data_IF_536016936143
#
_entry.id   IF_536016936143
#
_cell.length_a   1.000
_cell.length_b   1.000
_cell.length_c   1.000
_cell.angle_alpha   90.00
_cell.angle_beta   90.00
_cell.angle_gamma   90.00
#
_symmetry.space_group_name_H-M   'P 1'
#
loop_
_entity.id
_entity.type
_entity.pdbx_description
1 polymer ?
#
# COMPACT_ATOMS: atom_id res chain seq x y z
N UNK A 1 0.94 -28.69 16.99
CA UNK A 1 -0.73 -28.82 16.34
C UNK A 1 -0.48 -27.13 15.36
N UNK A 2 0.59 -25.98 15.55
CA UNK A 2 0.34 -24.76 14.76
C UNK A 2 0.83 -25.10 13.13
N UNK A 3 1.05 -26.01 13.12
CA UNK A 3 1.74 -26.50 11.34
C UNK A 3 0.53 -26.75 10.44
N UNK A 4 -0.01 -27.42 11.40
CA UNK A 4 -1.53 -27.99 10.57
C UNK A 4 -2.69 -26.91 10.15
N UNK A 5 -2.50 -25.57 11.19
CA UNK A 5 -3.29 -24.66 11.01
C UNK A 5 -2.80 -23.64 9.94
N UNK A 6 -1.33 -23.44 9.84
CA UNK A 6 -1.35 -22.74 9.28
C UNK A 6 -1.60 -23.39 7.47
N UNK A 7 -1.41 -24.53 7.92
CA UNK A 7 -1.43 -25.35 6.03
C UNK A 7 -3.02 -25.44 5.53
N UNK A 8 -3.75 -25.63 6.63
CA UNK A 8 -5.37 -25.48 5.84
C UNK A 8 -5.24 -24.07 6.05
N UNK A 9 -5.34 -22.79 6.30
CA UNK A 9 -5.93 -21.78 6.23
C UNK A 9 -4.68 -21.27 4.73
N UNK A 10 -4.42 -21.83 4.58
CA UNK A 10 -3.78 -21.51 3.06
C UNK A 10 -4.24 -22.14 1.97
N UNK A 11 -4.81 -22.99 2.29
CA UNK A 11 -5.44 -24.15 1.43
C UNK A 11 -7.10 -23.23 1.18
N UNK A 12 -6.95 -22.98 2.52
CA UNK A 12 -8.59 -22.36 1.94
C UNK A 12 -8.89 -20.97 1.33
N UNK A 13 -8.02 -20.36 1.74
CA UNK A 13 -8.01 -18.92 1.34
C UNK A 13 -7.02 -19.43 0.17
N UNK A 14 -6.80 -20.14 -0.77
CA UNK A 14 -6.53 -20.60 -2.15
C UNK A 14 -7.91 -20.79 -2.74
N UNK A 15 -9.09 -21.83 -2.09
CA UNK A 15 -9.80 -22.35 -2.85
C UNK A 15 -11.26 -22.03 -2.66
N UNK A 16 -11.06 -20.55 -1.36
CA UNK A 16 -12.19 -19.62 -1.21
C UNK A 16 -12.02 -18.39 -2.40
N UNK A 17 -10.88 -18.34 -2.86
CA UNK A 17 -11.05 -17.37 -4.44
C UNK A 17 -11.42 -15.77 -3.87
N UNK A 18 -12.20 -15.21 -3.69
CA UNK A 18 -12.57 -13.57 -3.47
C UNK A 18 -13.40 -14.15 -2.57
N UNK A 19 -14.32 -15.24 -1.74
CA UNK A 19 -14.58 -15.25 -0.68
C UNK A 19 -13.94 -15.50 0.72
N UNK A 20 -12.25 -15.85 0.03
CA UNK A 20 -11.61 -16.23 1.30
C UNK A 20 -11.43 -14.70 2.09
N UNK A 21 -11.90 -13.24 1.28
CA UNK A 21 -12.16 -12.05 2.14
C UNK A 21 -12.85 -12.34 3.21
N UNK A 22 -14.03 -12.53 3.02
CA UNK A 22 -15.38 -13.15 3.74
C UNK A 22 -15.18 -13.71 4.62
N UNK A 23 -14.35 -15.00 4.54
CA UNK A 23 -14.62 -15.77 5.47
C UNK A 23 -13.37 -15.56 6.57
N UNK A 24 -11.98 -14.64 6.32
CA UNK A 24 -10.89 -13.47 7.32
C UNK A 24 -11.68 -12.82 7.65
N UNK A 25 -12.85 -11.97 7.64
CA UNK A 25 -13.63 -10.94 8.55
C UNK A 25 -14.21 -12.04 9.76
N UNK A 26 -14.82 -13.13 9.40
CA UNK A 26 -15.70 -13.84 10.05
C UNK A 26 -14.54 -14.61 11.07
N UNK A 27 -13.60 -15.12 10.49
CA UNK A 27 -12.91 -16.10 10.96
C UNK A 27 -11.75 -15.50 11.44
N UNK A 28 -10.64 -14.74 12.53
CA UNK A 28 -9.68 -14.68 12.54
C UNK A 28 -8.34 -15.30 12.39
N UNK A 29 -8.55 -16.83 13.00
CA UNK A 29 -7.69 -17.62 12.78
C UNK A 29 -7.64 -17.65 11.03
N UNK A 30 -7.67 -17.68 10.08
CA UNK A 30 -8.01 -16.92 9.03
C UNK A 30 -7.07 -16.25 8.35
N UNK A 31 -7.22 -15.29 9.23
CA UNK A 31 -6.37 -13.90 8.68
C UNK A 31 -4.90 -13.49 8.27
N UNK A 32 -4.14 -14.26 8.81
CA UNK A 32 -2.40 -14.54 8.72
C UNK A 32 -2.55 -15.49 7.34
N UNK A 33 -2.89 -16.21 6.58
CA UNK A 33 -2.92 -16.89 5.70
C UNK A 33 -3.22 -16.09 4.35
N UNK A 34 -5.33 -15.50 4.88
CA UNK A 34 -5.51 -14.49 4.05
C UNK A 34 -4.55 -13.31 3.35
N UNK A 35 -4.69 -12.80 4.41
CA UNK A 35 -2.97 -11.78 3.97
C UNK A 35 -2.01 -11.95 3.37
N UNK A 36 -1.27 -13.11 3.84
CA UNK A 36 0.11 -13.43 3.18
C UNK A 36 -0.68 -13.81 1.63
N UNK A 37 -1.53 -14.39 1.36
CA UNK A 37 -1.84 -14.72 -0.22
C UNK A 37 -2.27 -13.37 -0.91
N UNK A 38 -3.22 -11.80 -0.65
CA UNK A 38 -3.24 -10.93 -0.59
C UNK A 38 -1.90 -10.06 -0.80
N UNK A 39 -0.83 -9.97 0.02
CA UNK A 39 0.48 -9.24 -0.51
C UNK A 39 1.20 -10.22 -1.68
N UNK A 40 1.07 -11.86 -1.66
CA UNK A 40 2.05 -12.16 -2.24
C UNK A 40 1.25 -12.04 -3.90
N UNK A 41 0.03 -11.95 -3.80
CA UNK A 41 -0.45 -11.94 -5.51
C UNK A 41 -0.46 -10.34 -6.00
N UNK A 42 -0.33 -9.50 -5.01
CA UNK A 42 -0.26 -8.07 -5.32
C UNK A 42 1.29 -7.37 -5.77
N UNK A 43 2.12 -8.55 -4.87
CA UNK A 43 3.50 -8.49 -4.86
C UNK A 43 4.25 -8.62 -6.41
N UNK A 44 3.71 -10.07 -7.07
CA UNK A 44 3.80 -10.83 -8.50
C UNK A 44 3.22 -9.63 -9.74
N UNK A 45 1.77 -9.47 -9.23
CA UNK A 45 1.63 -8.37 -10.03
C UNK A 45 2.00 -7.40 -10.66
N UNK A 46 2.32 -6.82 -9.50
CA UNK A 46 3.59 -5.50 -9.10
C UNK A 46 5.05 -6.10 -10.31
N UNK A 47 5.68 -7.08 -9.54
CA UNK A 47 6.76 -7.27 -10.31
C UNK A 47 6.33 -7.64 -11.54
N UNK A 48 5.72 -8.17 -12.26
CA UNK A 48 5.00 -8.10 -13.63
C UNK A 48 5.08 -7.03 -14.18
N UNK A 49 4.42 -5.85 -13.80
CA UNK A 49 4.09 -4.66 -13.89
C UNK A 49 5.61 -3.71 -14.39
N UNK A 50 6.02 -3.58 -13.29
CA UNK A 50 7.74 -3.45 -13.28
C UNK A 50 7.99 -3.53 -14.29
N UNK A 51 8.57 -5.02 -14.82
CA UNK A 51 8.74 -5.62 -15.70
C UNK A 51 8.51 -5.43 -17.33
N UNK A 52 7.13 -5.24 -17.15
CA UNK A 52 6.43 -5.20 -18.34
C UNK A 52 6.40 -3.95 -19.18
N UNK A 53 6.14 -2.80 -17.71
CA UNK A 53 5.46 -1.49 -18.41
C UNK A 53 7.36 -0.44 -18.71
N UNK A 54 7.70 0.09 -19.89
CA UNK A 54 8.58 0.70 -20.26
C UNK A 54 8.56 1.89 -20.37
N UNK A 55 7.44 2.40 -19.87
CA UNK A 55 7.09 3.74 -19.86
C UNK A 55 7.66 4.62 -18.89
N UNK A 56 8.24 5.80 -18.85
CA UNK A 56 8.50 6.66 -17.78
C UNK A 56 7.13 7.56 -17.26
N UNK A 57 6.86 7.15 -16.08
CA UNK A 57 5.73 7.54 -15.57
C UNK A 57 4.44 6.70 -15.23
N UNK A 58 4.03 5.76 -16.27
CA UNK A 58 3.17 5.15 -16.57
C UNK A 58 2.84 3.65 -15.72
N UNK A 59 3.54 3.00 -15.59
CA UNK A 59 3.91 1.96 -14.97
C UNK A 59 3.76 2.41 -13.11
N UNK A 60 4.07 3.65 -12.72
CA UNK A 60 3.76 4.04 -11.60
C UNK A 60 2.32 4.10 -11.22
N UNK A 61 1.05 4.66 -11.94
CA UNK A 61 -0.37 4.80 -11.40
C UNK A 61 -0.73 3.16 -11.01
N UNK A 62 -0.26 2.28 -11.95
CA UNK A 62 -1.27 0.70 -11.72
C UNK A 62 -0.84 -0.02 -10.73
N UNK A 63 0.73 0.07 -10.25
CA UNK A 63 1.45 -0.45 -9.34
C UNK A 63 0.99 0.10 -8.03
N UNK A 64 0.65 1.47 -7.71
CA UNK A 64 0.16 2.44 -6.81
C UNK A 64 -1.32 1.73 -6.57
N UNK A 65 -2.11 1.68 -7.71
CA UNK A 65 -3.32 1.24 -7.15
C UNK A 65 -3.27 0.09 -6.89
N UNK A 66 -2.41 -0.87 -7.15
CA UNK A 66 -2.54 -2.56 -6.90
C UNK A 66 -2.26 -2.17 -5.52
N UNK A 67 -1.58 -1.50 -4.97
CA UNK A 67 -0.75 -1.47 -3.56
C UNK A 67 -2.11 -0.74 -2.74
N UNK A 68 -2.47 0.02 -3.14
CA UNK A 68 -4.12 0.85 -2.13
C UNK A 68 -4.88 -0.42 -2.18
N UNK A 69 -5.03 -0.96 -3.10
CA UNK A 69 -5.92 -1.97 -2.99
C UNK A 69 -5.58 -3.26 -2.04
N UNK A 70 -4.31 -3.10 -2.03
CA UNK A 70 -3.70 -4.28 -1.03
C UNK A 70 -3.76 -3.91 0.21
N UNK A 71 -3.58 -2.56 0.68
CA UNK A 71 -3.65 -2.25 1.88
C UNK A 71 -5.58 -2.40 2.23
N UNK A 72 -6.60 -1.93 1.57
CA UNK A 72 -7.79 -1.79 1.81
C UNK A 72 -8.06 -3.22 2.22
N UNK A 73 -7.80 -3.79 1.07
CA UNK A 73 -8.22 -5.73 1.63
C UNK A 73 -7.83 -6.20 2.89
N UNK A 74 -6.16 -5.59 3.45
CA UNK A 74 -6.10 -6.03 4.89
C UNK A 74 -6.49 -4.80 5.72
N UNK A 75 -6.97 -4.12 5.64
CA UNK A 75 -7.80 -3.27 6.83
C UNK A 75 -9.40 -4.28 6.95
N UNK A 76 -9.75 -4.31 5.57
CA UNK A 76 -10.75 -5.25 5.94
C UNK A 76 -10.89 -6.66 6.89
N UNK A 77 -9.87 -7.45 6.48
CA UNK A 77 -9.58 -8.16 6.97
C UNK A 77 -9.32 -8.32 8.94
N UNK A 78 -8.90 -7.01 9.36
CA UNK A 78 -9.28 -6.79 10.34
C UNK A 78 -10.02 -6.02 10.86
N UNK A 79 -11.45 -5.73 10.15
CA UNK A 79 -12.49 -4.66 10.42
C UNK A 79 -12.30 -3.73 10.48
N UNK A 80 -11.37 -3.14 10.03
CA UNK A 80 -11.02 -1.66 9.92
C UNK A 80 -11.59 -1.18 8.88
N UNK A 81 -12.74 -0.09 8.77
CA UNK A 81 -13.23 0.66 7.81
C UNK A 81 -12.47 1.71 7.21
N UNK A 82 -11.27 1.45 5.88
CA UNK A 82 -11.01 2.70 5.39
C UNK A 82 -11.24 3.32 4.44
N UNK A 83 -10.85 4.25 3.89
CA UNK A 83 -11.21 4.91 2.36
C UNK A 83 -10.35 5.45 2.01
N UNK A 84 -10.06 5.33 0.68
CA UNK A 84 -8.57 5.66 0.13
C UNK A 84 -8.08 6.85 0.07
N UNK A 85 -8.16 7.95 0.72
CA UNK A 85 -7.27 8.58 1.12
C UNK A 85 -6.10 8.13 2.28
N UNK A 86 -7.16 7.35 3.42
CA UNK A 86 -6.23 7.20 4.36
C UNK A 86 -5.37 5.73 4.33
N UNK A 87 -5.60 4.83 3.28
CA UNK A 87 -4.63 4.25 2.21
C UNK A 87 -3.23 4.94 1.93
N UNK A 88 -3.87 5.81 1.09
CA UNK A 88 -2.87 6.78 0.74
C UNK A 88 -2.16 7.56 1.43
N UNK A 89 -2.51 7.76 2.50
CA UNK A 89 -1.68 7.99 4.13
C UNK A 89 -0.76 6.79 4.14
N UNK A 90 -1.57 6.20 4.94
CA UNK A 90 -0.48 4.89 5.51
C UNK A 90 0.72 4.31 4.36
N UNK A 91 0.45 4.66 2.94
CA UNK A 91 1.24 4.12 2.14
C UNK A 91 2.16 5.55 1.60
N UNK A 92 2.11 6.45 2.19
CA UNK A 92 2.93 7.49 2.12
C UNK A 92 4.21 7.72 3.27
N UNK A 93 3.05 7.47 4.78
CA UNK A 93 4.23 7.26 5.95
C UNK A 93 4.99 6.49 5.77
N UNK A 94 4.83 5.12 5.07
CA UNK A 94 5.34 3.85 4.97
C UNK A 94 6.22 4.18 3.83
N UNK A 95 5.97 4.68 2.65
CA UNK A 95 6.69 4.55 1.42
C UNK A 95 7.85 5.59 1.76
N UNK A 96 7.58 6.90 2.63
CA UNK A 96 8.58 7.74 3.51
C UNK A 96 9.84 7.01 4.15
N UNK A 97 9.25 6.24 5.28
CA UNK A 97 9.76 5.68 5.91
C UNK A 97 10.61 4.12 5.65
N UNK A 98 10.48 4.01 4.18
CA UNK A 98 11.13 3.24 3.71
C UNK A 98 12.54 3.74 2.32
N UNK A 99 12.15 4.99 2.84
CA UNK A 99 12.81 5.91 2.00
C UNK A 99 12.76 5.91 0.10
N UNK A 100 11.23 5.38 0.02
CA UNK A 100 11.03 5.02 -1.79
C UNK A 100 11.36 6.40 -2.48
N UNK A 101 11.50 7.22 -1.71
CA UNK A 101 11.77 8.98 -3.32
C UNK A 101 13.22 8.81 -2.97
N UNK A 102 13.87 7.90 -2.55
CA UNK A 102 15.29 7.88 -3.09
C UNK A 102 15.45 6.71 -4.50
N UNK A 103 14.51 5.80 -4.30
CA UNK A 103 14.31 4.93 -5.08
C UNK A 103 14.30 5.01 -6.48
N UNK A 104 12.90 6.07 -6.12
CA UNK A 104 11.67 6.80 -7.46
C UNK A 104 13.12 7.75 -8.01
N UNK A 105 13.61 8.31 -7.71
CA UNK A 105 15.11 9.16 -8.17
C UNK A 105 15.98 8.16 -9.30
N UNK A 106 16.54 6.94 -8.64
CA UNK A 106 17.34 5.84 -9.02
C UNK A 106 16.82 5.61 -10.27
N UNK A 107 15.90 4.86 -9.93
CA UNK A 107 15.05 4.33 -11.10
C UNK A 107 14.84 5.10 -11.83
N UNK A 108 14.43 6.51 -12.51
CA UNK A 108 14.63 7.05 -13.76
C UNK A 108 16.10 7.23 -13.97
N UNK A 109 17.36 7.17 -12.91
CA UNK A 109 18.50 7.45 -13.70
C UNK A 109 19.21 6.27 -14.47
N UNK A 110 17.86 4.75 -14.12
CA UNK A 110 18.47 3.67 -14.90
C UNK A 110 18.49 3.84 -16.34
N UNK A 111 19.89 3.87 -16.79
CA UNK A 111 19.69 3.76 -18.27
C UNK A 111 19.72 2.52 -18.34
N UNK A 112 19.29 2.84 -20.29
CA UNK A 112 18.59 1.64 -21.30
C UNK A 112 19.51 0.43 -20.94
N UNK A 113 18.95 -0.98 -20.65
CA UNK A 113 19.76 -2.01 -20.15
C UNK A 113 18.65 -3.06 -19.37
N UNK A 114 19.47 -3.92 -18.93
CA UNK A 114 18.51 -5.31 -17.91
C UNK A 114 17.68 -4.34 -16.82
N UNK A 115 17.38 -3.29 -16.45
CA UNK A 115 16.43 -2.47 -15.79
C UNK A 115 14.94 -3.05 -15.45
N UNK A 116 14.88 -3.44 -16.43
CA UNK A 116 13.25 -3.97 -16.26
C UNK A 116 13.70 -5.14 -15.37
N UNK A 117 14.61 -6.05 -14.86
CA UNK A 117 14.59 -7.10 -14.28
C UNK A 117 14.99 -6.45 -12.61
N UNK A 118 15.74 -5.67 -12.42
CA UNK A 118 16.13 -4.75 -11.28
C UNK A 118 14.49 -4.21 -11.08
N UNK A 119 13.59 -3.21 -12.11
CA UNK A 119 12.22 -2.69 -11.78
C UNK A 119 11.13 -3.39 -11.11
N UNK A 120 10.77 -4.94 -11.74
CA UNK A 120 10.11 -5.99 -11.57
C UNK A 120 10.49 -6.50 -10.29
N UNK A 121 11.66 -6.54 -9.75
CA UNK A 121 12.27 -7.18 -8.36
C UNK A 121 12.11 -6.07 -7.27
N UNK A 122 12.79 -4.70 -7.43
CA UNK A 122 11.99 -3.76 -6.63
C UNK A 122 10.57 -3.73 -6.72
N UNK A 123 9.49 -3.58 -7.71
CA UNK A 123 8.64 -3.91 -7.26
C UNK A 123 7.86 -4.64 -6.65
N UNK A 124 8.39 -5.86 -6.46
CA UNK A 124 8.08 -7.26 -5.67
C UNK A 124 8.19 -6.83 -4.56
N UNK A 125 9.39 -6.29 -4.20
CA UNK A 125 10.03 -6.42 -2.75
C UNK A 125 9.38 -5.14 -1.77
N UNK A 126 9.32 -3.99 -2.54
CA UNK A 126 8.36 -2.71 -1.98
C UNK A 126 7.25 -3.55 -1.54
N UNK A 127 6.35 -3.72 -2.40
CA UNK A 127 5.30 -4.27 -2.02
C UNK A 127 4.95 -5.77 -0.89
N UNK A 128 5.97 -6.68 -0.99
CA UNK A 128 6.21 -7.24 0.11
C UNK A 128 6.13 -6.60 1.26
N UNK A 129 6.86 -5.64 1.16
CA UNK A 129 7.47 -4.67 2.93
C UNK A 129 6.58 -3.82 2.65
N UNK A 130 6.05 -3.03 2.03
CA UNK A 130 4.33 -2.52 2.43
C UNK A 130 3.21 -3.40 3.05
N UNK A 131 3.21 -4.59 2.46
CA UNK A 131 2.26 -5.29 3.30
C UNK A 131 2.09 -5.66 4.56
N UNK A 132 3.52 -6.05 4.60
CA UNK A 132 4.24 -6.25 6.51
C UNK A 132 3.66 -5.22 6.92
N UNK A 133 4.10 -4.27 6.66
CA UNK A 133 3.70 -2.94 7.68
C UNK A 133 2.37 -2.51 7.78
N UNK A 134 1.93 -2.58 7.06
CA UNK A 134 0.14 -2.78 6.90
C UNK A 134 -0.38 -3.39 7.72
N UNK A 135 -0.29 -5.32 7.17
CA UNK A 135 -0.03 -6.03 8.81
C UNK A 135 0.35 -5.49 10.34
N UNK A 136 1.62 -5.27 10.81
CA UNK A 136 1.61 -4.69 11.92
C UNK A 136 0.79 -3.37 12.25
N UNK A 137 0.66 -2.64 11.50
CA UNK A 137 -0.43 -1.64 11.59
C UNK A 137 -1.54 -1.48 12.19
N UNK A 138 -2.60 -2.57 11.35
CA UNK A 138 -3.66 -3.08 12.28
C UNK A 138 -3.50 -4.39 12.99
N UNK A 139 -2.79 -4.68 13.07
CA UNK A 139 -2.33 -5.58 14.70
C UNK A 139 -2.31 -4.74 15.46
N UNK A 140 -1.73 -3.82 15.51
CA UNK A 140 -1.39 -2.70 16.68
C UNK A 140 -2.42 -1.20 17.07
N UNK A 141 -3.83 -2.48 16.45
CA UNK A 141 -5.02 -1.86 16.37
C UNK A 141 -5.07 0.04 15.52
N UNK A 142 -4.56 0.03 14.21
CA UNK A 142 -4.10 1.08 13.66
C UNK A 142 -3.98 2.33 14.28
N UNK A 143 -3.05 2.44 15.08
CA UNK A 143 -2.42 3.81 15.93
C UNK A 143 -2.09 4.63 14.73
N UNK A 144 -2.93 5.67 13.93
CA UNK A 144 -2.80 6.71 13.48
C UNK A 144 -3.85 7.37 14.04
N UNK A 145 -3.13 8.71 15.21
CA UNK A 145 -4.39 9.47 16.01
C UNK A 145 -5.05 10.47 15.71
N UNK A 146 -6.44 10.63 15.93
CA UNK A 146 -6.90 11.86 15.12
C UNK A 146 -6.52 12.76 14.98
N UNK A 147 -5.27 13.05 15.49
CA UNK A 147 -4.73 14.71 15.43
C UNK A 147 -3.76 14.98 13.95
N UNK A 148 -3.89 13.92 13.10
CA UNK A 148 -2.66 13.88 11.93
C UNK A 148 -4.14 14.97 10.95
N UNK A 149 -5.19 14.13 10.72
CA UNK A 149 -6.39 15.17 9.80
C UNK A 149 -6.60 17.23 10.48
N UNK A 150 -6.28 17.33 12.04
CA UNK A 150 -6.12 18.57 12.39
C UNK A 150 -4.72 19.49 11.98
N UNK A 151 -3.81 18.67 11.49
CA UNK A 151 -2.45 19.48 10.54
C UNK A 151 -2.38 19.38 9.31
N UNK A 152 -3.07 18.65 8.75
CA UNK A 152 -3.80 18.96 7.29
C UNK A 152 -4.14 20.10 6.81
N UNK A 153 -5.35 19.90 7.44
CA UNK A 153 -6.36 21.36 7.63
C UNK A 153 -5.68 22.50 8.09
N UNK A 154 -5.16 22.58 9.04
CA UNK A 154 -4.38 24.10 9.13
C UNK A 154 -3.23 24.06 8.09
N UNK A 155 -2.83 23.54 7.77
CA UNK A 155 -1.50 23.56 6.20
C UNK A 155 -2.48 23.82 5.40
N UNK A 156 -3.83 23.25 5.15
CA UNK A 156 -4.37 23.82 3.86
C UNK A 156 -5.18 25.07 3.79
N UNK A 157 -5.40 25.37 5.25
CA UNK A 157 -5.58 26.59 5.82
C UNK A 157 -5.00 27.48 5.37
N UNK A 158 -3.79 27.60 6.15
CA UNK A 158 -2.11 29.06 5.65
C UNK A 158 -1.85 28.51 4.42
N UNK A 159 -2.48 27.84 3.61
CA UNK A 159 -2.50 28.10 1.86
C UNK A 159 -3.02 28.63 1.85
N UNK A 160 -4.66 28.04 1.75
CA UNK A 160 -5.72 29.06 1.69
C UNK A 160 -5.24 30.84 1.56
N UNK A 161 -5.16 31.08 2.94
CA UNK A 161 -4.98 32.45 3.44
C UNK A 161 -4.05 33.07 2.59
N UNK A 162 -2.96 32.09 2.17
CA UNK A 162 -2.03 33.17 1.53
C UNK A 162 -2.07 33.50 0.11
N UNK A 163 -3.05 32.70 -0.73
CA UNK A 163 -3.86 33.10 -1.80
C UNK A 163 -4.78 33.87 -1.67
N UNK A 164 -5.63 34.24 -0.80
CA UNK A 164 -6.90 35.39 -0.36
C UNK A 164 -5.65 36.58 -0.09
N UNK A 165 -4.89 36.37 0.35
CA UNK A 165 -3.33 37.46 0.83
C UNK A 165 -2.84 38.34 -0.73
N UNK A 166 -2.61 37.26 -1.64
CA UNK A 166 -2.25 37.57 -3.03
C UNK A 166 -3.47 38.10 -3.61
N UNK A 167 -4.72 37.82 -3.63
CA UNK A 167 -5.97 38.45 -4.12
C UNK A 167 -6.65 39.81 -3.62
N UNK A 168 -5.53 40.61 -3.13
CA UNK A 168 -6.07 41.63 -2.42
C UNK A 168 -4.63 42.76 -2.42
N UNK A 169 -3.93 43.21 -3.67
CA UNK A 169 -3.17 44.10 -3.98
C UNK A 169 -3.97 45.53 -3.87
N UNK A 170 -3.71 46.43 -3.25
CA UNK A 170 -4.37 47.72 -3.30
C UNK A 170 -4.92 48.18 -3.96
N UNK A 171 -6.07 49.03 -3.97
CA UNK A 171 -6.84 49.75 -4.92
C UNK A 171 -7.47 50.42 -3.77
#
# INVERSE_FOLDING_TARGET
EAVGRSELGGRIAKLAGDEALALAVTLPALRPAVVARIIATTARQNGVVGALVFIPGADMPVMTLNQVKMVLRIAAVYGEELGLERALEILSVVGAGFGLRTVAREALDLAPGPGWVLKGAFGYTATIALGRAAVKYFEEGAPLTPNRLGRLTETFERFRQRLNEQRQPSG
#
